data_IF_935498722280
#
_entry.id   IF_935498722280
#
_cell.length_a   1.000
_cell.length_b   1.000
_cell.length_c   1.000
_cell.angle_alpha   90.00
_cell.angle_beta   90.00
_cell.angle_gamma   90.00
#
_symmetry.space_group_name_H-M   'P 1'
#
loop_
_entity.id
_entity.type
_entity.pdbx_description
1 polymer ?
#
# COMPACT_ATOMS: atom_id res chain seq x y z
N UNK A 1 -1.11 31.70 -26.60
CA UNK A 1 -1.08 31.24 -28.26
C UNK A 1 -0.58 32.18 -29.29
N UNK A 2 0.75 31.76 -29.45
CA UNK A 2 1.20 32.59 -30.36
C UNK A 2 0.55 32.82 -31.85
N UNK A 3 -0.15 34.25 -31.90
CA UNK A 3 -0.88 34.33 -33.30
C UNK A 3 -0.80 34.17 -34.26
N UNK A 4 -0.89 32.93 -35.20
CA UNK A 4 -0.45 32.93 -36.36
C UNK A 4 -0.56 33.86 -36.86
N UNK A 5 0.18 34.62 -37.63
CA UNK A 5 0.12 35.65 -38.66
C UNK A 5 -0.89 35.55 -39.73
N UNK A 6 -1.52 36.79 -39.92
CA UNK A 6 -2.81 36.66 -41.00
C UNK A 6 -2.25 35.96 -42.04
N UNK A 7 -3.27 35.12 -43.34
CA UNK A 7 -3.02 34.98 -44.36
C UNK A 7 -2.83 35.98 -44.83
N UNK A 8 -2.13 36.27 -46.07
CA UNK A 8 -2.33 36.98 -47.27
C UNK A 8 -3.41 36.78 -48.12
N UNK A 9 -4.04 37.65 -48.49
CA UNK A 9 -5.39 37.43 -49.24
C UNK A 9 -4.97 37.54 -50.75
N UNK A 10 -5.32 35.97 -50.97
CA UNK A 10 -5.75 36.07 -52.34
C UNK A 10 -5.93 36.62 -53.24
N UNK A 11 -6.03 37.18 -54.46
CA UNK A 11 -7.57 37.32 -54.80
C UNK A 11 -8.59 36.25 -55.19
N UNK A 12 -9.83 37.21 -55.03
CA UNK A 12 -10.98 36.23 -55.51
C UNK A 12 -11.33 35.80 -56.61
N UNK A 13 -10.51 36.64 -57.57
CA UNK A 13 -11.62 36.55 -58.67
C UNK A 13 -10.25 37.25 -59.56
N UNK A 14 -9.92 36.38 -60.92
CA UNK A 14 -8.90 36.99 -62.49
C UNK A 14 -9.34 38.31 -62.66
N UNK A 15 -10.27 38.77 -62.56
CA UNK A 15 -10.19 40.26 -62.75
C UNK A 15 -9.66 41.77 -61.61
N UNK A 16 -9.62 41.04 -60.09
CA UNK A 16 -8.97 41.25 -59.21
C UNK A 16 -7.67 41.02 -59.13
N UNK A 17 -7.32 39.85 -59.82
CA UNK A 17 -5.51 39.51 -60.30
C UNK A 17 -4.91 40.73 -61.47
N UNK A 18 -5.89 40.78 -62.74
CA UNK A 18 -5.62 41.25 -63.75
C UNK A 18 -4.91 43.30 -62.93
N UNK A 19 -6.15 43.79 -62.21
CA UNK A 19 -6.06 45.19 -61.70
C UNK A 19 -4.32 45.09 -60.95
N UNK A 20 -4.18 44.23 -59.86
CA UNK A 20 -3.23 44.00 -59.16
C UNK A 20 -2.00 43.80 -60.31
N UNK A 21 -2.25 43.56 -60.62
CA UNK A 21 -0.90 43.22 -61.81
C UNK A 21 -0.70 44.41 -62.56
N UNK A 22 -1.66 44.84 -63.09
CA UNK A 22 -1.32 46.03 -64.03
C UNK A 22 -0.73 47.12 -63.14
N UNK A 23 -0.68 47.12 -61.91
CA UNK A 23 -0.23 48.63 -60.93
C UNK A 23 1.28 48.31 -60.43
N UNK A 24 1.25 47.09 -60.40
CA UNK A 24 3.18 46.45 -59.89
C UNK A 24 3.31 45.14 -60.12
N UNK A 25 3.75 44.77 -61.16
CA UNK A 25 3.82 43.33 -61.58
C UNK A 25 4.76 42.60 -60.56
N UNK A 26 6.26 43.19 -60.19
CA UNK A 26 7.11 42.60 -59.47
C UNK A 26 6.45 42.57 -58.14
N UNK A 27 6.04 43.08 -57.65
CA UNK A 27 5.37 43.49 -55.64
C UNK A 27 4.25 42.80 -56.23
N UNK A 28 3.40 42.26 -56.90
CA UNK A 28 2.54 41.50 -56.97
C UNK A 28 2.97 39.97 -57.05
N UNK A 29 4.02 39.86 -58.12
CA UNK A 29 4.38 38.33 -58.21
C UNK A 29 5.87 37.93 -56.70
N UNK A 30 6.26 38.81 -55.94
CA UNK A 30 6.59 38.65 -54.82
C UNK A 30 5.36 38.33 -53.53
N UNK A 31 4.46 39.22 -53.39
CA UNK A 31 3.46 38.92 -52.69
C UNK A 31 2.54 37.50 -52.87
N UNK A 32 2.20 37.11 -54.01
CA UNK A 32 1.78 35.52 -54.40
C UNK A 32 2.65 34.51 -53.95
N UNK A 33 3.44 34.90 -53.91
CA UNK A 33 4.81 33.74 -54.03
C UNK A 33 5.06 33.63 -52.23
N UNK A 34 5.06 34.37 -51.74
CA UNK A 34 5.27 34.94 -50.33
C UNK A 34 3.57 34.05 -49.62
N UNK A 35 2.53 34.34 -50.01
CA UNK A 35 1.52 33.48 -49.92
C UNK A 35 1.39 32.32 -49.86
N UNK A 36 1.78 31.64 -51.15
CA UNK A 36 1.99 30.32 -51.29
C UNK A 36 2.77 29.61 -50.39
N UNK A 37 4.03 30.10 -50.57
CA UNK A 37 5.07 29.71 -48.99
C UNK A 37 4.56 29.46 -47.59
N UNK A 38 3.76 30.43 -47.47
CA UNK A 38 3.29 30.44 -46.27
C UNK A 38 2.04 29.39 -46.23
N UNK A 39 1.20 29.54 -47.17
CA UNK A 39 0.22 27.76 -46.98
C UNK A 39 0.87 26.96 -47.20
N UNK A 40 1.85 26.19 -47.74
CA UNK A 40 2.83 25.53 -48.01
C UNK A 40 3.58 24.85 -46.56
N UNK A 41 3.86 26.20 -46.08
CA UNK A 41 4.29 26.21 -44.35
C UNK A 41 3.15 25.16 -43.49
N UNK A 42 1.89 26.10 -43.60
CA UNK A 42 0.72 25.93 -42.75
C UNK A 42 0.33 24.54 -42.94
N UNK A 43 0.34 24.25 -43.83
CA UNK A 43 -0.02 22.61 -44.58
C UNK A 43 0.91 21.51 -43.84
N UNK A 44 2.40 22.05 -44.29
CA UNK A 44 3.13 20.86 -43.21
C UNK A 44 2.89 21.06 -41.85
N UNK A 45 2.75 22.09 -41.19
CA UNK A 45 2.48 22.68 -39.57
C UNK A 45 1.31 21.55 -39.09
N UNK A 46 0.48 21.79 -39.95
CA UNK A 46 -0.98 21.15 -39.73
C UNK A 46 -1.18 19.49 -39.37
N UNK A 47 -0.10 18.76 -40.97
CA UNK A 47 -0.05 17.28 -40.49
C UNK A 47 0.87 17.10 -39.36
N UNK A 48 2.14 17.76 -39.06
CA UNK A 48 2.82 17.69 -37.76
C UNK A 48 1.41 17.71 -36.51
N UNK A 49 1.02 18.47 -36.43
CA UNK A 49 -0.26 18.93 -35.26
C UNK A 49 -1.05 17.77 -35.42
N UNK A 50 -1.33 17.08 -36.45
CA UNK A 50 -2.37 16.02 -36.32
C UNK A 50 -2.09 14.63 -36.58
N UNK A 51 -0.67 14.52 -36.69
CA UNK A 51 0.35 13.48 -36.42
C UNK A 51 -0.07 13.54 -34.40
N UNK A 52 0.87 14.40 -34.31
CA UNK A 52 0.96 14.80 -32.30
C UNK A 52 -0.38 14.16 -31.84
N UNK A 53 -1.59 14.95 -32.43
CA UNK A 53 -2.79 14.74 -32.04
C UNK A 53 -3.25 12.94 -31.72
N UNK A 54 -2.75 12.38 -32.40
CA UNK A 54 -3.02 11.37 -33.19
C UNK A 54 -2.08 10.26 -31.84
N UNK A 55 -0.70 10.65 -32.37
CA UNK A 55 -0.07 10.30 -30.62
C UNK A 55 -0.30 10.26 -29.55
N UNK A 56 -0.37 11.52 -29.22
CA UNK A 56 -1.46 12.00 -27.79
C UNK A 56 -2.41 10.83 -27.72
N UNK A 57 -3.62 10.77 -28.57
CA UNK A 57 -4.67 9.68 -28.69
C UNK A 57 -4.40 8.34 -28.37
N UNK A 58 -3.29 7.81 -29.03
CA UNK A 58 -3.22 6.66 -28.57
C UNK A 58 -2.46 6.44 -27.76
N UNK A 59 -1.80 7.15 -27.07
CA UNK A 59 -1.49 7.34 -25.27
C UNK A 59 -1.80 7.46 -24.24
N UNK A 60 -3.40 8.17 -24.88
CA UNK A 60 -4.39 8.38 -23.92
C UNK A 60 -5.13 7.08 -23.38
N UNK A 61 -5.59 6.18 -24.59
CA UNK A 61 -6.10 5.38 -24.93
C UNK A 61 -5.67 4.11 -23.92
N UNK A 62 -4.21 3.88 -23.86
CA UNK A 62 -3.59 2.89 -23.83
C UNK A 62 -2.82 3.14 -22.17
N UNK A 63 -3.27 4.76 -21.68
CA UNK A 63 -3.37 4.76 -20.28
C UNK A 63 -4.47 4.41 -19.81
N UNK A 64 -5.99 4.84 -20.25
CA UNK A 64 -6.60 4.37 -19.84
C UNK A 64 -7.12 2.66 -20.13
N UNK A 65 -6.39 1.63 -20.72
CA UNK A 65 -6.47 0.46 -20.26
C UNK A 65 -5.94 -0.07 -19.39
N UNK A 66 -4.73 0.61 -19.32
CA UNK A 66 -3.88 0.13 -18.18
C UNK A 66 -4.21 0.57 -16.59
N UNK A 67 -5.08 2.08 -16.43
CA UNK A 67 -5.49 2.52 -15.25
C UNK A 67 -6.53 1.21 -14.87
N UNK A 68 -7.40 0.56 -16.06
CA UNK A 68 -8.76 -0.84 -15.71
C UNK A 68 -7.90 -1.31 -15.38
N UNK A 69 -6.70 -2.47 -15.63
CA UNK A 69 -6.17 -3.29 -15.65
C UNK A 69 -5.41 -3.22 -14.13
N UNK A 70 -5.18 -2.16 -13.76
CA UNK A 70 -4.66 -1.83 -12.35
C UNK A 70 -5.88 -1.84 -11.36
N UNK A 71 -6.64 -0.96 -11.51
CA UNK A 71 -8.13 -1.17 -10.52
C UNK A 71 -8.73 -3.08 -10.54
N UNK A 72 -8.47 -3.67 -11.62
CA UNK A 72 -9.08 -5.05 -11.50
C UNK A 72 -8.31 -5.84 -10.67
N UNK A 73 -6.90 -5.71 -10.80
CA UNK A 73 -5.72 -6.14 -9.95
C UNK A 73 -5.91 -6.13 -8.49
N UNK A 74 -6.07 -4.38 -8.60
CA UNK A 74 -6.33 -4.21 -6.88
C UNK A 74 -7.74 -5.02 -6.49
N UNK A 75 -8.75 -4.93 -7.07
CA UNK A 75 -10.23 -5.50 -6.21
C UNK A 75 -10.12 -6.81 -6.30
N UNK A 76 -8.93 -7.55 -7.16
CA UNK A 76 -8.90 -8.95 -6.61
C UNK A 76 -8.10 -9.26 -5.63
N UNK A 77 -6.65 -8.07 -5.52
CA UNK A 77 -5.82 -8.29 -3.97
C UNK A 77 -7.02 -7.67 -3.10
N UNK A 78 -7.86 -7.52 -3.08
CA UNK A 78 -8.59 -6.82 -2.18
C UNK A 78 -9.56 -7.74 -1.56
N UNK A 79 -10.02 -8.65 -1.94
CA UNK A 79 -11.20 -9.75 -2.56
C UNK A 79 -9.99 -10.90 -1.64
N UNK A 80 -9.08 -11.11 -2.10
CA UNK A 80 -7.84 -12.10 -1.57
C UNK A 80 -7.29 -11.74 0.07
N UNK A 81 -7.07 -10.36 0.12
CA UNK A 81 -6.68 -10.32 1.39
C UNK A 81 -7.76 -10.26 2.40
N UNK A 82 -9.53 -9.48 2.14
CA UNK A 82 -10.36 -9.92 3.05
C UNK A 82 -10.56 -11.89 3.07
N UNK A 83 -10.46 -12.20 1.98
CA UNK A 83 -10.29 -13.95 2.81
C UNK A 83 -9.66 -14.34 3.65
N UNK A 84 -8.14 -13.68 3.43
CA UNK A 84 -6.90 -14.11 3.97
C UNK A 84 -7.32 -13.59 5.62
N UNK A 85 -7.59 -12.73 5.99
CA UNK A 85 -8.40 -12.05 7.50
C UNK A 85 -8.91 -13.09 7.75
N UNK A 86 -10.41 -13.35 6.83
CA UNK A 86 -11.49 -13.99 7.48
C UNK A 86 -10.62 -16.12 8.13
N UNK A 87 -9.90 -16.44 6.99
CA UNK A 87 -9.43 -17.57 7.61
C UNK A 87 -8.37 -17.67 8.45
N UNK A 88 -7.76 -16.40 8.63
CA UNK A 88 -6.57 -15.99 10.21
C UNK A 88 -7.44 -15.89 11.11
N UNK A 89 -8.69 -15.13 11.07
CA UNK A 89 -9.56 -15.50 12.59
C UNK A 89 -10.13 -16.58 12.79
N UNK A 90 -10.43 -17.50 11.66
CA UNK A 90 -11.12 -18.33 12.00
C UNK A 90 -9.85 -19.71 12.85
N UNK A 91 -8.46 -19.61 12.23
CA UNK A 91 -7.51 -20.45 12.89
C UNK A 91 -7.37 -19.61 14.16
N UNK A 92 -7.20 -18.16 14.71
CA UNK A 92 -6.89 -17.79 15.92
C UNK A 92 -7.89 -18.38 16.87
N UNK A 93 -9.85 -18.33 16.28
CA UNK A 93 -10.12 -19.06 17.47
C UNK A 93 -10.56 -20.29 18.03
N UNK A 94 -9.62 -21.17 16.65
CA UNK A 94 -9.79 -22.72 16.84
C UNK A 94 -8.66 -22.46 17.84
N UNK A 95 -7.48 -21.82 17.37
CA UNK A 95 -6.48 -22.21 18.36
C UNK A 95 -6.55 -21.78 19.98
N UNK A 96 -7.36 -20.77 20.22
CA UNK A 96 -7.73 -20.34 21.48
C UNK A 96 -8.60 -21.55 21.91
N UNK A 97 -9.65 -22.06 21.67
CA UNK A 97 -10.57 -23.11 21.95
C UNK A 97 -9.19 -24.53 22.30
N UNK A 98 -8.53 -24.85 21.37
CA UNK A 98 -7.23 -25.57 21.84
C UNK A 98 -6.66 -25.69 22.65
N UNK A 99 -6.27 -24.56 22.79
CA UNK A 99 -5.20 -24.02 23.92
C UNK A 99 -6.27 -24.14 25.53
N UNK A 100 -7.37 -23.44 25.74
CA UNK A 100 -8.12 -23.91 26.07
C UNK A 100 -8.79 -25.72 26.86
N UNK A 101 -8.91 -26.09 25.99
CA UNK A 101 -9.32 -27.32 26.13
C UNK A 101 -7.46 -28.41 27.13
N UNK A 102 -6.32 -27.69 26.28
CA UNK A 102 -5.33 -28.34 26.81
C UNK A 102 -4.69 -28.14 27.91
N UNK A 103 -5.34 -26.83 28.86
CA UNK A 103 -4.98 -26.61 29.87
C UNK A 103 -6.25 -26.90 30.83
N UNK A 104 -7.30 -27.07 30.77
CA UNK A 104 -8.10 -27.81 31.66
C UNK A 104 -7.59 -29.23 31.45
N UNK A 105 -7.73 -30.31 30.25
CA UNK A 105 -6.62 -31.39 30.35
C UNK A 105 -5.51 -31.66 31.60
N UNK A 106 -4.31 -30.06 31.17
CA UNK A 106 -3.73 -30.31 32.32
C UNK A 106 -3.54 -30.25 33.91
N UNK A 107 -5.24 -29.55 34.28
CA UNK A 107 -5.11 -29.15 35.44
C UNK A 107 -6.15 -30.51 36.10
N UNK A 108 -7.10 -31.21 35.00
CA UNK A 108 -7.66 -32.59 35.46
C UNK A 108 -6.16 -33.56 35.48
N UNK A 109 -5.75 -33.54 34.52
CA UNK A 109 -3.94 -34.40 34.96
C UNK A 109 -3.37 -34.36 36.61
N UNK A 110 -3.22 -32.88 36.65
CA UNK A 110 -2.81 -32.65 37.97
C UNK A 110 -3.51 -32.63 39.18
N UNK A 111 -4.60 -32.78 39.49
CA UNK A 111 -5.83 -33.55 39.83
C UNK A 111 -5.47 -34.28 40.32
N UNK A 112 -5.73 -35.43 39.41
CA UNK A 112 -5.69 -37.02 39.00
C UNK A 112 -3.95 -37.20 39.89
N UNK A 113 -2.70 -36.72 39.50
CA UNK A 113 -1.98 -37.01 40.49
C UNK A 113 -1.93 -36.29 42.27
N UNK A 114 -2.55 -35.40 42.14
CA UNK A 114 -2.73 -34.88 43.54
C UNK A 114 -3.76 -35.92 44.55
N UNK A 115 -4.82 -36.52 43.76
CA UNK A 115 -5.64 -37.66 44.14
C UNK A 115 -4.63 -38.93 44.39
N UNK A 116 -3.74 -39.18 44.28
CA UNK A 116 -2.90 -40.73 44.52
C UNK A 116 -1.74 -40.20 45.29
N UNK A 117 -1.15 -39.11 45.46
CA UNK A 117 -0.43 -39.01 46.66
C UNK A 117 -1.62 -39.01 48.24
N UNK A 118 -0.71 -39.92 48.95
CA UNK A 118 -1.25 -40.16 50.03
C UNK A 118 -1.26 -39.07 50.85
N UNK A 119 -2.55 -37.99 51.39
CA UNK A 119 -2.55 -37.14 52.90
C UNK A 119 -1.93 -37.77 54.22
N UNK A 120 -0.41 -36.94 54.38
CA UNK A 120 0.12 -37.35 55.36
C UNK A 120 -0.50 -36.28 56.48
N UNK A 121 -1.62 -37.45 57.32
CA UNK A 121 -2.07 -36.16 58.27
C UNK A 121 -0.95 -35.98 59.13
N UNK A 122 -0.66 -34.78 59.79
CA UNK A 122 0.25 -34.24 60.95
C UNK A 122 -0.23 -35.01 62.45
N UNK A 123 0.61 -35.43 62.72
CA UNK A 123 0.35 -36.34 63.79
C UNK A 123 0.56 -34.94 65.27
N UNK A 124 -0.24 -34.69 65.91
CA UNK A 124 -0.07 -33.70 66.95
C UNK A 124 0.52 -34.02 67.95
N UNK A 125 1.74 -33.80 68.10
CA UNK A 125 2.88 -33.84 69.08
C UNK A 125 2.18 -33.84 70.15
N UNK A 126 2.01 -34.76 70.67
CA UNK A 126 1.23 -34.61 72.46
C UNK A 126 2.56 -34.28 73.43
N UNK A 127 2.65 -33.29 74.00
CA UNK A 127 3.83 -32.84 74.71
C UNK A 127 3.63 -33.33 75.60
N UNK A 128 3.95 -34.26 76.63
CA UNK A 128 3.59 -34.46 78.48
C UNK A 128 4.74 -34.04 78.72
N UNK A 129 5.06 -32.73 79.62
CA UNK A 129 6.25 -32.45 79.82
C UNK A 129 6.44 -33.06 81.41
N UNK A 130 7.33 -34.17 81.16
CA UNK A 130 8.06 -34.91 82.08
C UNK A 130 8.51 -33.82 83.56
N UNK A 131 8.20 -34.07 85.19
CA UNK A 131 7.92 -32.92 85.84
C UNK A 131 9.41 -33.27 86.70
N UNK A 132 10.61 -33.39 86.09
CA UNK A 132 11.81 -34.02 87.34
C UNK A 132 13.20 -33.15 86.54
N UNK A 133 12.92 -31.97 86.17
CA UNK A 133 14.49 -31.33 86.01
C UNK A 133 14.60 -30.12 86.64
N UNK A 134 14.78 -30.02 88.10
CA UNK A 134 15.06 -29.15 88.87
C UNK A 134 16.41 -29.52 89.00
N UNK A 135 17.93 -28.83 88.65
CA UNK A 135 18.61 -28.40 89.56
C UNK A 135 20.07 -28.38 89.64
N UNK A 136 20.69 -27.13 89.31
CA UNK A 136 21.60 -26.59 88.83
C UNK A 136 23.35 -27.55 87.53
N UNK A 137 24.16 -26.43 87.16
CA UNK A 137 24.72 -25.10 87.32
C UNK A 137 25.93 -25.13 86.50
N UNK A 138 26.30 -24.30 86.16
CA UNK A 138 27.76 -24.25 85.73
C UNK A 138 27.65 -23.82 84.08
N UNK A 139 28.02 -22.38 83.57
CA UNK A 139 28.72 -21.36 83.33
C UNK A 139 29.60 -22.16 83.16
N UNK A 140 30.08 -22.01 81.67
CA UNK A 140 31.12 -22.08 80.98
C UNK A 140 30.22 -21.17 79.46
N UNK A 141 30.62 -19.69 79.96
CA UNK A 141 30.56 -19.07 78.73
C UNK A 141 32.46 -18.59 78.53
N UNK A 142 32.21 -19.57 77.10
CA UNK A 142 33.66 -18.80 76.78
C UNK A 142 33.62 -18.65 74.91
N UNK A 143 33.96 -17.99 74.41
CA UNK A 143 33.53 -17.19 73.27
C UNK A 143 34.76 -17.45 72.46
N UNK A 144 34.72 -18.14 71.05
CA UNK A 144 35.09 -17.43 69.61
C UNK A 144 36.49 -17.88 69.73
N UNK A 145 37.72 -17.82 68.55
CA UNK A 145 38.52 -17.71 67.35
C UNK A 145 39.77 -18.15 67.85
N UNK A 146 40.39 -19.40 67.33
CA UNK A 146 41.63 -19.22 66.27
C UNK A 146 41.54 -20.82 65.70
#
# INVERSE_FOLDING_TARGET
MPAHPTPPAIPGSRAEYEACYAEDPDKWYQYLSDAYAWMKEQESNQVAADRKLVELQVQVETQQEEILNLQNTLQAVQIEKSAAMMQRSWVEDRLDKKEKELEAARDEARQAIASRLPTVSALTPSATPDPLAKTQAAEITDTRLQ
#
